data_IF_892606170378
#
_entry.id   IF_892606170378
#
_cell.length_a   1.000
_cell.length_b   1.000
_cell.length_c   1.000
_cell.angle_alpha   90.00
_cell.angle_beta   90.00
_cell.angle_gamma   90.00
#
_symmetry.space_group_name_H-M   'P 1'
#
loop_
_entity.id
_entity.type
_entity.pdbx_description
1 polymer ?
#
# COMPACT_ATOMS: atom_id res chain seq x y z
N UNK A 1 -5.14 -48.09 4.96
CA UNK A 1 -4.59 -47.41 5.85
C UNK A 1 -4.65 -46.30 5.41
N UNK A 2 -5.96 -45.63 5.66
CA UNK A 2 -6.42 -43.90 5.05
C UNK A 2 -5.35 -42.94 5.52
N UNK A 3 -4.79 -42.84 6.42
CA UNK A 3 -3.55 -42.02 6.99
C UNK A 3 -2.71 -42.43 5.79
N UNK A 4 -1.83 -43.28 5.65
CA UNK A 4 -0.72 -43.66 4.31
C UNK A 4 -1.60 -42.45 2.90
N UNK A 5 -2.54 -42.91 2.49
CA UNK A 5 -3.22 -41.86 1.45
C UNK A 5 -2.93 -40.30 1.21
N UNK A 6 -3.24 -39.84 2.45
CA UNK A 6 -3.14 -38.60 3.00
C UNK A 6 -1.81 -38.03 2.71
N UNK A 7 -1.03 -39.25 2.90
CA UNK A 7 0.67 -38.15 3.27
C UNK A 7 1.31 -38.37 1.65
N UNK A 8 0.71 -39.31 0.88
CA UNK A 8 0.85 -39.77 -0.81
C UNK A 8 0.41 -37.90 -1.47
N UNK A 9 -0.63 -37.94 -1.10
CA UNK A 9 -1.35 -36.60 -1.54
C UNK A 9 -1.04 -34.93 -1.23
N UNK A 10 0.01 -35.37 -0.22
CA UNK A 10 0.34 -34.10 0.63
C UNK A 10 0.98 -33.13 -0.93
N UNK A 11 1.66 -33.12 -1.82
CA UNK A 11 2.74 -32.40 -2.40
C UNK A 11 1.62 -32.05 -3.54
N UNK A 12 0.55 -33.07 -3.81
CA UNK A 12 -0.63 -32.45 -4.69
C UNK A 12 -1.24 -31.42 -4.22
N UNK A 13 -2.10 -31.33 -3.02
CA UNK A 13 -2.38 -30.50 -2.18
C UNK A 13 -1.56 -29.53 -2.13
N UNK A 14 -0.38 -29.75 -1.85
CA UNK A 14 -0.01 -28.28 -1.32
C UNK A 14 0.17 -27.51 -3.20
N UNK A 15 0.83 -28.19 -4.21
CA UNK A 15 0.24 -27.53 -5.23
C UNK A 15 -0.60 -26.76 -5.57
N UNK A 16 -2.23 -26.95 -5.00
CA UNK A 16 -3.46 -26.42 -5.44
C UNK A 16 -3.51 -25.08 -4.75
N UNK A 17 -2.24 -24.51 -3.04
CA UNK A 17 -2.64 -23.70 -2.56
C UNK A 17 -1.34 -22.65 -2.36
N UNK A 18 -0.03 -23.64 -2.62
CA UNK A 18 1.19 -22.32 -2.60
C UNK A 18 1.38 -21.52 -3.33
N UNK A 19 1.48 -22.25 -4.98
CA UNK A 19 1.34 -21.23 -5.82
C UNK A 19 0.89 -19.69 -5.48
N UNK A 20 -0.64 -20.00 -5.21
CA UNK A 20 -1.39 -18.29 -5.16
C UNK A 20 -1.07 -18.23 -3.60
N UNK A 21 -0.47 -18.99 -2.80
CA UNK A 21 -0.06 -17.93 -1.39
C UNK A 21 1.13 -17.28 -1.70
N UNK A 22 2.06 -17.77 -2.05
CA UNK A 22 3.18 -16.83 -2.88
C UNK A 22 2.91 -15.77 -3.55
N UNK A 23 2.00 -16.07 -4.88
CA UNK A 23 1.57 -15.19 -5.46
C UNK A 23 0.51 -13.53 -4.44
N UNK A 24 -0.09 -14.15 -3.65
CA UNK A 24 -0.43 -13.04 -2.90
C UNK A 24 0.41 -12.23 -1.53
N UNK A 25 1.21 -13.32 -1.06
CA UNK A 25 1.92 -12.51 -0.36
C UNK A 25 3.32 -11.79 -0.81
N UNK A 26 3.43 -11.91 -2.00
CA UNK A 26 4.76 -11.28 -2.89
C UNK A 26 3.79 -9.53 -3.01
N UNK A 27 2.54 -10.09 -3.61
CA UNK A 27 1.48 -8.70 -3.82
C UNK A 27 1.49 -7.52 -2.49
N UNK A 28 1.06 -8.31 -1.36
CA UNK A 28 0.86 -8.04 -0.26
C UNK A 28 2.27 -7.15 0.65
N UNK A 29 2.99 -7.71 0.48
CA UNK A 29 4.78 -7.46 0.49
C UNK A 29 4.90 -6.19 -0.19
N UNK A 30 4.53 -6.12 -1.73
CA UNK A 30 5.18 -4.77 -2.08
C UNK A 30 4.25 -3.67 -2.21
N UNK A 31 2.95 -4.22 -2.03
CA UNK A 31 1.43 -2.97 -2.02
C UNK A 31 1.60 -2.73 -0.54
N UNK A 32 1.91 -2.90 0.52
CA UNK A 32 1.71 -2.78 1.82
C UNK A 32 -0.12 -2.85 1.93
N UNK A 33 -0.35 -3.58 1.50
CA UNK A 33 -1.76 -3.65 1.86
C UNK A 33 -1.99 -4.83 2.93
N UNK A 34 -3.20 -5.09 3.82
CA UNK A 34 -3.14 -6.09 4.34
C UNK A 34 -4.21 -6.56 3.88
N UNK A 35 -4.81 -8.19 4.06
CA UNK A 35 -5.85 -8.76 3.98
C UNK A 35 -6.36 -9.74 5.07
N UNK A 36 -7.28 -9.58 5.51
CA UNK A 36 -7.47 -10.91 6.54
C UNK A 36 -7.21 -12.73 6.20
N UNK A 37 -6.72 -13.67 7.24
CA UNK A 37 -6.07 -14.55 6.58
C UNK A 37 -7.78 -15.32 5.94
N UNK A 38 -8.21 -15.54 6.24
CA UNK A 38 -9.62 -15.88 6.00
C UNK A 38 -9.92 -15.93 4.00
N UNK A 39 -9.27 -14.18 3.95
CA UNK A 39 -9.75 -14.21 2.30
C UNK A 39 -8.30 -14.70 1.50
N UNK A 40 -6.84 -14.83 2.70
CA UNK A 40 -5.73 -15.08 2.01
C UNK A 40 -5.99 -16.74 1.43
N UNK A 41 -6.56 -17.07 2.75
CA UNK A 41 -6.72 -18.73 2.00
C UNK A 41 -7.35 -19.02 1.10
N UNK A 42 -9.03 -18.34 0.83
CA UNK A 42 -9.60 -18.73 -0.32
C UNK A 42 -9.07 -18.14 -1.65
N UNK A 43 -8.76 -17.31 -1.73
CA UNK A 43 -7.95 -17.01 -2.81
C UNK A 43 -6.67 -17.16 -2.83
N UNK A 44 -5.97 -17.79 -2.25
CA UNK A 44 -4.62 -18.66 -2.43
C UNK A 44 -5.13 -19.98 -3.15
N UNK A 45 -5.89 -20.62 -3.15
CA UNK A 45 -6.86 -21.69 -3.87
C UNK A 45 -7.55 -21.08 -5.14
N UNK A 46 -7.52 -20.01 -5.16
CA UNK A 46 -8.28 -19.87 -6.77
C UNK A 46 -7.19 -19.51 -7.64
N UNK A 47 -6.37 -18.88 -7.08
CA UNK A 47 -5.29 -18.29 -7.77
C UNK A 47 -4.69 -19.25 -8.35
N UNK A 48 -4.01 -20.05 -7.37
CA UNK A 48 -3.13 -21.68 -7.71
C UNK A 48 -3.68 -22.36 -8.74
N UNK A 49 -5.44 -22.47 -8.32
CA UNK A 49 -5.86 -23.16 -9.48
C UNK A 49 -6.14 -22.64 -11.28
N UNK A 50 -6.30 -21.20 -11.25
CA UNK A 50 -6.16 -20.62 -12.61
C UNK A 50 -4.51 -20.50 -12.97
N UNK A 51 -3.70 -20.74 -12.20
CA UNK A 51 -2.08 -20.59 -12.78
C UNK A 51 -2.02 -21.75 -13.22
N UNK A 52 -2.92 -22.83 -12.26
CA UNK A 52 -2.58 -24.43 -13.38
C UNK A 52 -3.13 -24.66 -14.17
N UNK A 53 -4.29 -24.53 -14.63
CA UNK A 53 -5.54 -24.34 -15.34
C UNK A 53 -4.51 -23.69 -16.66
N UNK A 54 -3.88 -22.62 -16.50
CA UNK A 54 -3.46 -22.28 -17.32
C UNK A 54 -1.76 -22.83 -17.97
N UNK A 55 -0.94 -23.05 -16.78
CA UNK A 55 0.17 -23.55 -17.60
C UNK A 55 -0.24 -25.06 -17.97
N UNK A 56 -1.28 -25.77 -17.80
CA UNK A 56 -1.45 -27.07 -18.04
C UNK A 56 -2.04 -27.48 -19.73
N UNK A 57 -3.03 -26.05 -19.80
CA UNK A 57 -3.29 -25.63 -21.15
C UNK A 57 -2.39 -25.66 -21.74
N UNK A 58 -1.33 -24.43 -21.67
CA UNK A 58 -0.16 -24.33 -22.67
C UNK A 58 0.76 -25.60 -23.10
N UNK A 59 0.90 -26.49 -21.79
CA UNK A 59 2.18 -27.50 -22.29
C UNK A 59 1.02 -28.32 -22.98
N UNK A 60 -0.08 -28.51 -22.82
CA UNK A 60 -0.69 -29.71 -23.47
C UNK A 60 -0.63 -29.33 -25.03
N UNK A 61 -0.77 -27.44 -25.52
CA UNK A 61 -0.95 -27.38 -26.82
C UNK A 61 0.33 -27.54 -27.41
N UNK A 62 1.55 -26.93 -26.06
CA UNK A 62 2.63 -27.48 -27.33
C UNK A 62 3.35 -28.89 -26.72
N UNK A 63 2.76 -30.04 -26.46
CA UNK A 63 2.96 -31.25 -25.97
C UNK A 63 4.34 -31.50 -25.60
N UNK A 64 4.17 -30.60 -24.49
CA UNK A 64 5.73 -30.79 -23.84
C UNK A 64 5.78 -31.68 -22.48
N UNK A 65 6.33 -32.52 -22.47
CA UNK A 65 6.66 -33.81 -21.62
C UNK A 65 7.13 -33.28 -20.32
N UNK A 66 6.82 -33.03 -19.30
CA UNK A 66 7.63 -33.10 -17.76
C UNK A 66 7.47 -34.20 -16.80
N UNK A 67 8.01 -33.78 -15.65
CA UNK A 67 7.92 -34.87 -14.45
C UNK A 67 7.28 -34.15 -13.52
N UNK A 68 6.63 -35.14 -12.90
CA UNK A 68 5.55 -33.97 -11.57
C UNK A 68 6.78 -33.49 -10.06
N UNK A 69 7.38 -33.44 -10.59
CA UNK A 69 8.54 -32.61 -9.83
C UNK A 69 8.63 -31.66 -10.49
N UNK A 70 9.12 -31.46 -11.80
CA UNK A 70 9.32 -30.09 -12.36
C UNK A 70 8.11 -29.23 -12.75
N UNK A 71 6.77 -29.81 -12.66
CA UNK A 71 5.64 -28.79 -13.09
C UNK A 71 5.12 -28.08 -11.61
N UNK A 72 5.47 -28.74 -10.68
CA UNK A 72 5.05 -28.01 -9.12
C UNK A 72 6.13 -27.01 -8.94
N UNK A 73 7.34 -27.07 -9.39
CA UNK A 73 8.44 -25.94 -9.65
C UNK A 73 8.15 -24.71 -10.63
N UNK A 74 6.66 -25.02 -11.39
CA UNK A 74 7.02 -24.25 -12.25
C UNK A 74 5.82 -23.17 -12.38
N UNK A 75 4.40 -23.85 -11.49
CA UNK A 75 3.65 -23.16 -11.11
C UNK A 75 4.20 -22.29 -10.01
N UNK A 76 5.09 -22.72 -9.32
CA UNK A 76 5.82 -22.10 -8.28
C UNK A 76 6.43 -20.48 -8.83
N UNK A 77 7.09 -20.73 -9.64
CA UNK A 77 7.77 -20.00 -10.12
C UNK A 77 6.74 -18.76 -11.02
N UNK A 78 5.45 -19.47 -11.58
CA UNK A 78 4.83 -18.51 -11.64
C UNK A 78 3.11 -17.81 -10.94
N UNK A 79 3.50 -18.35 -9.47
CA UNK A 79 2.82 -17.93 -8.32
C UNK A 79 3.97 -16.61 -8.01
N UNK A 80 5.18 -16.83 -7.93
CA UNK A 80 5.95 -15.60 -8.11
C UNK A 80 5.53 -14.05 -8.86
N UNK A 81 5.90 -14.56 -10.50
CA UNK A 81 5.67 -13.83 -11.51
C UNK A 81 4.52 -13.30 -11.46
N UNK A 82 3.27 -14.05 -11.06
CA UNK A 82 1.73 -13.47 -10.93
C UNK A 82 1.97 -12.32 -9.71
N UNK A 83 2.57 -12.61 -8.71
CA UNK A 83 2.22 -11.52 -7.84
C UNK A 83 2.78 -10.18 -8.13
N UNK A 84 3.50 -10.27 -9.02
CA UNK A 84 4.43 -9.46 -8.95
C UNK A 84 3.67 -8.35 -10.20
N UNK A 85 3.17 -9.13 -11.47
CA UNK A 85 2.20 -8.49 -12.50
C UNK A 85 1.43 -7.76 -11.75
N UNK A 86 0.70 -8.34 -10.74
CA UNK A 86 -0.70 -7.90 -9.83
C UNK A 86 -0.31 -6.73 -9.30
N UNK A 87 0.98 -6.79 -9.02
CA UNK A 87 1.49 -5.51 -8.05
C UNK A 87 1.81 -4.30 -9.29
N UNK A 88 2.05 -4.72 -10.57
CA UNK A 88 2.60 -3.68 -11.36
C UNK A 88 1.36 -3.11 -11.95
N UNK A 89 0.55 -4.12 -12.53
CA UNK A 89 -0.96 -3.61 -12.64
C UNK A 89 -1.66 -2.71 -11.21
N UNK A 90 -1.68 -2.84 -10.42
CA UNK A 90 -2.34 -2.13 -9.08
C UNK A 90 -1.25 -0.85 -8.89
N UNK A 91 -0.38 -0.42 -9.44
CA UNK A 91 0.37 1.23 -9.29
C UNK A 91 0.49 1.78 -10.39
N UNK A 92 -0.45 1.25 -11.44
CA UNK A 92 -0.62 1.86 -12.74
C UNK A 92 -1.15 3.12 -12.28
N UNK A 93 -1.09 4.33 -13.09
CA UNK A 93 -1.78 5.56 -12.65
C UNK A 93 -3.38 5.21 -13.62
N UNK A 94 -3.27 5.17 -14.89
CA UNK A 94 -4.10 5.14 -15.51
C UNK A 94 -4.95 3.71 -14.83
N UNK A 95 -4.74 2.70 -14.39
CA UNK A 95 -5.86 1.57 -13.91
C UNK A 95 -6.04 2.42 -12.51
N UNK A 96 -5.60 3.01 -11.83
CA UNK A 96 -6.05 3.79 -10.70
C UNK A 96 -7.00 4.87 -11.26
N UNK A 97 -7.08 5.70 -11.92
CA UNK A 97 -8.24 6.38 -12.65
C UNK A 97 -9.62 5.51 -12.85
N UNK A 98 -8.85 4.48 -14.17
CA UNK A 98 -9.85 3.41 -14.15
C UNK A 98 -10.98 3.04 -12.75
N UNK A 99 -10.13 2.59 -12.10
CA UNK A 99 -10.68 2.05 -11.01
C UNK A 99 -11.61 3.36 -9.70
N UNK A 100 -10.86 4.91 -9.47
CA UNK A 100 -11.65 5.51 -9.26
C UNK A 100 -12.64 6.46 -9.83
N UNK A 101 -12.74 6.33 -11.12
CA UNK A 101 -13.98 6.85 -11.85
C UNK A 101 -15.23 5.42 -11.89
N UNK A 102 -15.14 4.16 -11.42
CA UNK A 102 -16.26 3.25 -11.57
C UNK A 102 -16.40 3.05 -10.34
N UNK A 103 -15.74 3.27 -9.17
CA UNK A 103 -15.76 2.64 -7.91
C UNK A 103 -15.96 3.93 -6.97
N UNK A 104 -15.62 5.25 -7.28
CA UNK A 104 -15.48 6.39 -5.69
C UNK A 104 -14.74 6.03 -4.85
N UNK A 105 -13.55 4.65 -5.08
CA UNK A 105 -12.91 4.74 -3.60
C UNK A 105 -11.48 4.67 -4.35
N UNK A 106 -10.81 5.01 -2.91
CA UNK A 106 -9.30 5.05 -3.18
C UNK A 106 -8.89 3.81 -3.36
N UNK A 107 -7.81 3.33 -3.80
CA UNK A 107 -7.03 2.37 -3.68
C UNK A 107 -6.35 1.41 -2.43
N UNK A 108 -5.55 2.88 -2.19
CA UNK A 108 -4.86 2.59 -1.09
C UNK A 108 -5.54 2.26 0.31
N UNK A 109 -5.57 1.34 1.19
CA UNK A 109 -6.18 1.57 2.69
C UNK A 109 -5.79 2.83 3.38
N UNK A 110 -4.99 3.38 2.83
CA UNK A 110 -4.41 4.85 3.77
C UNK A 110 -4.77 5.82 3.13
N UNK A 111 -5.25 7.07 3.81
CA UNK A 111 -5.47 8.14 2.46
C UNK A 111 -3.82 8.80 2.92
N UNK A 112 -2.64 8.54 3.49
CA UNK A 112 -1.67 9.31 3.70
C UNK A 112 -0.68 9.06 2.43
N UNK A 113 -0.56 7.85 2.10
CA UNK A 113 -0.24 7.48 0.86
C UNK A 113 -1.07 8.02 -0.68
N UNK A 114 -2.19 8.68 -0.62
CA UNK A 114 -2.34 9.22 -1.72
C UNK A 114 -2.34 10.77 -1.56
N UNK A 115 -1.99 11.74 0.09
CA UNK A 115 -2.06 13.00 0.08
C UNK A 115 -0.70 13.33 0.37
N UNK A 116 0.07 12.15 0.96
CA UNK A 116 1.58 12.95 1.10
C UNK A 116 2.59 13.02 -0.40
N UNK A 117 3.21 13.68 -0.50
CA UNK A 117 4.28 13.77 -1.58
C UNK A 117 5.55 13.57 -1.23
N UNK A 118 6.10 12.20 -1.14
CA UNK A 118 7.09 11.57 -0.65
C UNK A 118 8.81 12.28 -1.93
N UNK A 119 8.45 12.65 -2.54
CA UNK A 119 8.96 13.16 -3.85
C UNK A 119 9.44 14.48 -3.83
N UNK A 120 8.49 15.89 -3.26
CA UNK A 120 9.02 16.76 -3.32
C UNK A 120 8.98 17.61 -1.49
N UNK A 121 8.60 16.24 -1.18
CA UNK A 121 8.23 16.58 0.55
C UNK A 121 7.26 17.44 0.97
N UNK A 122 6.14 17.39 1.92
CA UNK A 122 5.03 17.76 2.61
C UNK A 122 5.43 18.37 3.57
N UNK A 123 4.47 19.83 3.65
CA UNK A 123 4.51 20.24 5.37
C UNK A 123 3.16 20.17 6.01
N UNK A 124 3.06 20.04 6.85
CA UNK A 124 1.68 19.91 7.54
C UNK A 124 1.66 20.98 8.26
N UNK A 125 0.45 21.65 8.80
CA UNK A 125 -0.36 22.12 9.98
C UNK A 125 -0.70 21.15 10.79
N UNK A 126 -0.20 21.04 12.37
CA UNK A 126 -1.11 19.95 12.97
C UNK A 126 -2.20 21.06 13.91
N UNK A 127 -3.08 20.77 14.22
CA UNK A 127 -4.61 21.33 15.04
C UNK A 127 -4.48 20.70 16.29
N UNK A 128 -3.86 20.57 17.61
CA UNK A 128 -3.99 19.78 18.53
C UNK A 128 -6.09 19.80 19.04
N UNK A 129 -5.79 18.94 19.62
CA UNK A 129 -7.96 18.61 19.85
C UNK A 129 -7.73 19.44 21.45
N UNK A 130 -7.09 19.65 22.31
CA UNK A 130 -7.06 20.55 23.50
C UNK A 130 -7.10 21.76 23.17
N UNK A 131 -6.62 22.35 22.53
CA UNK A 131 -6.34 24.14 22.81
C UNK A 131 -6.15 24.47 21.11
N UNK A 132 -7.46 25.06 20.92
CA UNK A 132 -7.74 25.75 19.75
C UNK A 132 -6.84 26.92 19.15
N UNK A 133 -6.39 27.46 20.16
CA UNK A 133 -5.18 28.36 19.26
C UNK A 133 -3.86 27.87 19.37
N UNK A 134 -3.63 26.54 19.22
CA UNK A 134 -2.30 26.15 19.33
C UNK A 134 -2.10 25.11 18.24
N UNK A 135 -1.09 25.35 17.47
CA UNK A 135 -0.69 24.47 15.83
C UNK A 135 0.64 24.55 16.42
N UNK A 136 1.39 23.47 15.54
CA UNK A 136 2.42 22.86 15.13
C UNK A 136 2.52 22.86 13.76
N UNK A 137 3.43 23.95 12.85
CA UNK A 137 3.95 23.73 11.47
C UNK A 137 5.23 23.09 11.21
N UNK A 138 5.54 22.15 10.32
CA UNK A 138 6.64 21.40 10.03
C UNK A 138 6.70 20.32 8.84
N UNK A 139 7.55 19.84 8.41
CA UNK A 139 8.11 19.30 7.19
C UNK A 139 8.09 17.92 7.67
N UNK A 140 6.76 16.99 7.20
CA UNK A 140 7.06 15.71 7.36
C UNK A 140 8.15 14.18 7.02
N UNK A 141 8.89 14.22 7.62
CA UNK A 141 9.73 13.18 7.70
C UNK A 141 9.16 11.66 7.48
N UNK A 142 8.15 11.30 8.52
CA UNK A 142 8.12 9.91 8.23
C UNK A 142 6.50 9.82 9.45
N UNK A 143 5.88 9.27 9.53
CA UNK A 143 4.65 9.05 10.04
C UNK A 143 4.73 7.08 10.58
N UNK A 144 3.92 6.68 11.16
CA UNK A 144 3.56 5.67 11.64
C UNK A 144 1.79 5.14 11.09
N UNK A 145 1.78 3.68 10.88
CA UNK A 145 0.62 3.66 10.49
C UNK A 145 -0.59 2.86 11.64
N UNK A 146 -0.15 2.93 12.65
CA UNK A 146 -0.91 2.24 14.15
C UNK A 146 -1.63 2.47 14.63
N UNK A 147 -3.15 3.14 13.16
CA UNK A 147 -4.37 3.71 14.18
C UNK A 147 -4.55 4.75 14.89
N UNK A 148 -5.01 4.78 16.23
CA UNK A 148 -5.35 5.65 17.09
C UNK A 148 -3.74 6.20 17.90
N UNK A 149 -2.70 4.93 17.66
CA UNK A 149 -1.05 5.18 17.89
C UNK A 149 -0.42 5.68 16.75
N UNK A 150 -0.82 6.28 15.69
CA UNK A 150 0.22 6.52 14.56
C UNK A 150 0.47 7.87 15.04
N UNK A 151 2.09 8.27 14.59
CA UNK A 151 2.95 9.41 15.18
C UNK A 151 3.17 9.97 13.53
N UNK A 152 3.27 11.25 13.91
CA UNK A 152 4.13 12.16 12.71
C UNK A 152 5.43 12.55 13.55
N UNK A 153 6.63 12.85 12.34
CA UNK A 153 7.96 12.72 12.90
C UNK A 153 7.76 13.95 11.59
N UNK A 154 8.12 15.35 12.47
CA UNK A 154 8.35 16.39 11.82
C UNK A 154 9.42 17.11 12.06
N UNK A 155 10.28 17.47 10.81
CA UNK A 155 11.09 18.69 11.05
C UNK A 155 11.34 19.94 11.05
N UNK A 156 11.87 20.91 10.79
CA UNK A 156 12.18 22.34 10.16
C UNK A 156 10.69 23.03 11.06
N UNK A 157 10.67 22.77 12.48
CA UNK A 157 8.86 22.43 13.04
C UNK A 157 8.71 23.71 13.91
N UNK A 158 7.98 24.40 14.01
CA UNK A 158 7.36 25.53 14.91
C UNK A 158 6.20 25.11 15.50
N UNK A 159 5.84 25.41 16.84
CA UNK A 159 4.92 25.39 17.93
C UNK A 159 4.33 26.93 17.93
N UNK A 160 3.14 26.93 18.09
CA UNK A 160 2.70 28.10 18.05
C UNK A 160 1.77 27.59 19.47
N UNK A 161 0.93 29.24 20.27
CA UNK A 161 0.13 28.78 21.33
C UNK A 161 -0.34 30.14 21.08
N UNK A 162 -1.77 30.34 21.32
CA UNK A 162 -2.58 31.85 21.51
C UNK A 162 -1.48 32.65 20.12
N UNK A 163 -1.31 32.51 19.33
CA UNK A 163 -0.49 33.20 18.27
C UNK A 163 1.28 33.42 18.46
N UNK A 164 1.30 33.00 19.14
CA UNK A 164 3.05 33.38 19.73
C UNK A 164 3.55 31.82 19.60
N UNK A 165 4.96 32.06 19.08
CA UNK A 165 6.07 30.93 18.44
C UNK A 165 6.16 30.39 20.40
N UNK A 166 6.06 28.88 20.87
CA UNK A 166 6.27 28.60 22.04
C UNK A 166 7.82 27.98 21.66
N UNK A 167 8.06 27.17 20.80
CA UNK A 167 9.47 26.22 20.11
C UNK A 167 9.43 26.43 18.83
N UNK A 168 10.71 26.23 18.79
CA UNK A 168 10.58 25.65 17.30
C UNK A 168 11.91 24.89 17.29
N UNK A 169 12.13 24.05 16.32
CA UNK A 169 13.50 23.47 15.66
C UNK A 169 15.20 24.53 15.82
N UNK A 170 14.73 25.55 15.52
CA UNK A 170 15.72 26.43 15.13
C UNK A 170 16.46 26.99 16.61
N UNK A 171 15.55 26.58 18.27
CA UNK A 171 15.84 26.91 19.24
C UNK A 171 17.23 25.76 19.64
N UNK A 172 17.38 24.87 18.81
CA UNK A 172 18.95 24.12 19.16
C UNK A 172 19.61 23.69 18.02
N UNK A 173 20.84 24.03 18.58
CA UNK A 173 22.35 24.08 17.52
C UNK A 173 22.59 22.73 16.92
N UNK A 174 21.48 22.39 16.47
CA UNK A 174 21.54 20.36 16.28
C UNK A 174 20.41 20.63 15.70
N UNK A 175 20.25 19.17 14.42
CA UNK A 175 18.82 19.11 13.97
C UNK A 175 17.97 18.34 15.06
N UNK A 176 16.65 19.22 15.33
CA UNK A 176 15.50 18.55 15.84
C UNK A 176 14.24 18.26 15.29
N UNK A 177 13.54 16.67 15.58
CA UNK A 177 12.61 16.55 15.21
C UNK A 177 11.63 16.74 16.74
N UNK A 178 10.18 16.93 16.08
CA UNK A 178 9.42 16.58 16.78
C UNK A 178 8.46 15.31 16.44
N UNK A 179 8.07 14.72 17.17
CA UNK A 179 7.27 13.57 16.95
C UNK A 179 5.44 14.32 17.51
N UNK A 180 4.83 13.38 17.02
CA UNK A 180 3.78 14.11 17.22
C UNK A 180 2.42 13.11 17.45
N UNK A 181 1.69 12.55 18.47
CA UNK A 181 0.80 11.65 18.11
C UNK A 181 -0.71 12.10 17.43
N UNK A 182 -1.16 11.63 16.13
CA UNK A 182 -2.05 12.20 15.84
C UNK A 182 -3.41 11.30 16.80
N UNK A 183 -4.03 10.78 17.97
CA UNK A 183 -4.66 10.79 18.92
C UNK A 183 -5.02 11.86 19.45
N UNK A 184 -3.93 12.66 19.60
CA UNK A 184 -3.83 14.45 19.92
C UNK A 184 -4.45 15.31 18.93
N UNK A 185 -4.60 15.08 17.72
CA UNK A 185 -4.78 15.99 16.42
C UNK A 185 -6.16 15.92 15.76
N UNK A 186 -7.10 17.17 16.12
CA UNK A 186 -8.23 17.31 15.77
C UNK A 186 -8.05 17.10 14.08
N UNK A 187 -7.88 17.73 13.69
CA UNK A 187 -7.12 17.76 11.84
C UNK A 187 -5.51 18.49 11.45
N UNK A 188 -5.53 18.01 10.10
CA UNK A 188 -4.31 18.40 9.70
C UNK A 188 -4.45 19.25 8.20
N UNK A 189 -3.93 20.25 7.97
CA UNK A 189 -3.76 20.69 6.59
C UNK A 189 -2.76 20.25 5.93
N UNK A 190 -2.11 20.25 4.72
CA UNK A 190 -1.17 19.68 3.83
C UNK A 190 -0.74 20.65 2.88
N UNK A 191 0.12 21.23 3.09
CA UNK A 191 1.32 22.32 2.07
C UNK A 191 1.95 21.50 1.30
N UNK A 192 1.76 21.68 0.06
CA UNK A 192 2.68 21.27 -1.05
C UNK A 192 3.56 22.23 -1.63
N UNK A 193 4.54 22.26 -1.90
CA UNK A 193 5.52 23.22 -1.91
C UNK A 193 5.75 23.50 -3.21
N UNK A 194 5.25 22.91 -4.55
CA UNK A 194 4.81 23.47 -5.89
C UNK A 194 3.75 22.67 -6.73
N UNK A 195 3.18 23.58 -7.23
CA UNK A 195 2.31 22.74 -8.18
C UNK A 195 2.48 21.91 -9.04
N UNK A 196 3.74 21.67 -9.08
CA UNK A 196 4.59 20.35 -9.57
C UNK A 196 4.60 19.16 -8.87
N UNK A 197 4.19 19.04 -8.08
CA UNK A 197 3.61 18.12 -6.64
C UNK A 197 3.16 16.86 -7.32
N UNK A 198 3.31 16.22 -7.37
CA UNK A 198 2.82 14.58 -8.25
C UNK A 198 1.57 14.09 -7.78
N UNK A 199 0.77 15.03 -6.36
CA UNK A 199 -0.13 14.49 -5.60
C UNK A 199 -1.07 15.79 -6.22
N UNK A 200 -0.52 16.94 -6.55
CA UNK A 200 -1.14 18.55 -6.62
C UNK A 200 -1.69 17.93 -8.18
N UNK A 201 -0.66 17.47 -9.28
CA UNK A 201 -1.11 17.06 -11.08
C UNK A 201 -2.47 16.05 -10.67
N UNK A 202 -2.00 15.51 -9.56
CA UNK A 202 -3.20 14.48 -9.97
C UNK A 202 -4.88 14.78 -9.80
N UNK A 203 -4.43 15.55 -8.81
CA UNK A 203 -5.99 16.46 -8.14
C UNK A 203 -6.08 17.35 -9.54
N UNK A 204 -5.43 18.31 -10.08
CA UNK A 204 -5.72 19.13 -11.33
C UNK A 204 -6.44 18.61 -12.37
N UNK A 205 -5.85 17.54 -12.67
CA UNK A 205 -6.00 16.60 -13.87
C UNK A 205 -7.58 15.91 -13.35
N UNK A 206 -7.75 15.54 -12.55
CA UNK A 206 -9.49 15.39 -11.50
C UNK A 206 -10.74 16.10 -11.41
N UNK A 207 -10.48 17.68 -11.35
CA UNK A 207 -11.08 18.84 -11.39
C UNK A 207 -11.57 19.67 -12.74
N UNK A 208 -9.96 19.08 -13.52
CA UNK A 208 -10.13 19.55 -14.89
C UNK A 208 -11.08 18.97 -15.78
N UNK A 209 -11.00 17.20 -15.35
CA UNK A 209 -12.12 16.08 -15.86
C UNK A 209 -13.45 16.39 -15.38
N UNK A 210 -13.88 16.80 -14.26
CA UNK A 210 -15.07 17.11 -13.67
C UNK A 210 -15.72 18.49 -14.54
N UNK A 211 -14.69 19.93 -14.90
CA UNK A 211 -15.21 20.86 -15.61
C UNK A 211 -15.58 21.21 -17.23
N UNK A 212 -15.37 19.46 -17.62
CA UNK A 212 -15.57 19.35 -19.09
C UNK A 212 -16.56 18.78 -19.16
N UNK A 213 -17.39 18.09 -18.18
CA UNK A 213 -18.93 17.72 -18.55
C UNK A 213 -19.99 18.53 -17.74
#
# INVERSE_FOLDING_TARGET
MPSLEIFHSIPEILSYFFPGFVSISIFLFLSSNELEYSHINVYSICISYAIKVLIDSILYKFNLIYTTGLIYVIYLCFGVVSGYIVYCIYRNPKIKKALSKFANKSQNNNIWNDIIDHKFGTSLILYPSFNNDSYIVGTLVEYEENGTESWFALQDYYVYENGNKRASSDDYSYPAIIAVQLSHIDHVEILYPSENSEVVMTYNLQTSSKAAE
#
